data_IF_837100989727
#
_entry.id   IF_837100989727
#
_cell.length_a   1.000
_cell.length_b   1.000
_cell.length_c   1.000
_cell.angle_alpha   90.00
_cell.angle_beta   90.00
_cell.angle_gamma   90.00
#
_symmetry.space_group_name_H-M   'P 1'
#
loop_
_entity.id
_entity.type
_entity.pdbx_description
1 polymer ?
#
# COMPACT_ATOMS: atom_id res chain seq x y z
N UNK A 1 -2.67 -35.36 18.51
CA UNK A 1 -2.35 -35.03 17.41
C UNK A 1 -2.47 -36.25 16.36
N UNK A 2 -2.79 -37.03 16.84
CA UNK A 2 -3.14 -38.51 16.66
C UNK A 2 -3.80 -38.51 15.25
N UNK A 3 -3.72 -39.13 13.98
CA UNK A 3 -4.35 -39.35 12.99
C UNK A 3 -4.52 -38.64 11.68
N UNK A 4 -3.87 -37.61 11.91
CA UNK A 4 -3.58 -36.44 10.56
C UNK A 4 -1.83 -37.97 9.42
N UNK A 5 -2.41 -37.77 8.31
CA UNK A 5 -1.32 -38.49 7.40
C UNK A 5 -0.77 -36.98 6.85
N UNK A 6 -0.81 -36.51 7.18
CA UNK A 6 0.13 -34.88 6.64
C UNK A 6 -0.44 -33.98 7.59
N UNK A 7 0.95 -32.66 7.53
CA UNK A 7 0.43 -31.59 8.52
C UNK A 7 1.47 -30.67 7.71
N UNK A 8 1.20 -29.68 7.16
CA UNK A 8 1.99 -28.79 6.84
C UNK A 8 2.07 -27.48 7.63
N UNK A 9 3.76 -26.82 7.76
CA UNK A 9 3.24 -25.55 8.47
C UNK A 9 3.71 -24.73 7.47
N UNK A 10 3.26 -23.64 7.28
CA UNK A 10 3.26 -22.61 6.27
C UNK A 10 3.75 -20.89 7.06
N UNK A 11 4.72 -20.45 6.53
CA UNK A 11 5.12 -19.62 7.47
C UNK A 11 6.13 -18.56 5.96
N UNK A 12 5.90 -17.14 6.09
CA UNK A 12 6.37 -16.23 5.15
C UNK A 12 7.90 -15.94 5.95
N UNK A 13 8.43 -15.99 5.10
CA UNK A 13 10.44 -15.87 5.36
C UNK A 13 10.57 -14.30 4.79
N UNK A 14 10.92 -13.47 6.03
CA UNK A 14 11.13 -11.92 5.54
C UNK A 14 12.51 -12.07 4.64
N UNK A 15 12.27 -10.75 4.10
CA UNK A 15 13.34 -10.63 3.12
C UNK A 15 14.85 -10.35 3.81
N UNK A 16 15.38 -10.48 4.27
CA UNK A 16 16.09 -10.18 5.10
C UNK A 16 16.65 -11.16 6.55
N UNK A 17 15.95 -12.40 6.35
CA UNK A 17 15.90 -13.57 7.12
C UNK A 17 17.75 -14.33 6.25
N UNK A 18 18.44 -15.12 7.21
CA UNK A 18 19.96 -15.72 7.00
C UNK A 18 19.52 -16.79 5.91
N UNK A 19 20.34 -16.73 4.82
CA UNK A 19 20.75 -18.20 3.97
C UNK A 19 20.20 -19.27 4.67
N UNK A 20 20.19 -19.36 5.70
CA UNK A 20 19.60 -21.23 6.23
C UNK A 20 19.03 -21.01 7.06
N UNK A 21 18.35 -21.33 7.76
CA UNK A 21 17.04 -21.32 8.62
C UNK A 21 17.02 -22.69 9.08
N UNK A 22 16.89 -22.99 10.52
CA UNK A 22 16.78 -24.08 10.96
C UNK A 22 15.38 -24.29 11.73
N UNK A 23 14.27 -25.88 11.05
CA UNK A 23 13.76 -26.05 12.23
C UNK A 23 13.78 -27.02 12.74
N UNK A 24 13.01 -27.16 14.47
CA UNK A 24 13.27 -28.28 14.96
C UNK A 24 11.79 -28.68 15.53
N UNK A 25 11.50 -30.16 16.29
CA UNK A 25 10.46 -30.26 16.65
C UNK A 25 10.53 -30.33 18.06
N UNK A 26 9.74 -29.53 19.02
CA UNK A 26 10.28 -29.41 20.69
C UNK A 26 9.57 -31.08 21.16
N UNK A 27 9.16 -31.60 20.31
CA UNK A 27 8.44 -33.10 21.53
C UNK A 27 9.68 -33.80 21.15
N UNK A 28 10.49 -33.48 20.33
CA UNK A 28 11.20 -34.97 19.41
C UNK A 28 12.50 -34.68 19.21
N UNK A 29 13.04 -35.00 20.29
CA UNK A 29 14.45 -35.35 20.35
C UNK A 29 15.59 -35.81 18.62
N UNK A 30 16.45 -35.36 18.07
CA UNK A 30 16.79 -35.42 16.59
C UNK A 30 15.82 -35.33 15.62
N UNK A 31 14.77 -34.94 15.40
CA UNK A 31 13.87 -34.22 14.41
C UNK A 31 14.21 -32.71 14.26
N UNK A 32 14.68 -32.50 13.20
CA UNK A 32 14.75 -30.73 12.57
C UNK A 32 15.52 -30.88 11.35
N UNK A 33 15.94 -30.07 10.76
CA UNK A 33 16.70 -29.94 9.44
C UNK A 33 16.98 -28.37 9.61
N UNK A 34 18.05 -28.20 8.63
CA UNK A 34 18.00 -27.21 8.06
C UNK A 34 16.95 -26.64 6.20
N UNK A 35 17.43 -25.48 6.09
CA UNK A 35 16.39 -24.97 4.70
C UNK A 35 17.56 -24.01 4.65
N UNK A 36 17.68 -24.43 2.92
CA UNK A 36 18.84 -23.07 2.27
C UNK A 36 17.36 -22.44 1.92
N UNK A 37 17.73 -20.86 2.14
CA UNK A 37 17.30 -19.91 1.14
C UNK A 37 17.84 -19.84 -0.02
N UNK A 38 17.32 -20.20 -1.28
CA UNK A 38 17.79 -19.89 -2.69
C UNK A 38 17.87 -18.48 -2.74
N UNK A 39 18.49 -17.86 -3.26
CA UNK A 39 17.73 -16.06 -3.59
C UNK A 39 17.89 -16.30 -5.26
N UNK A 40 16.67 -16.77 -5.72
CA UNK A 40 16.27 -16.66 -7.24
C UNK A 40 16.67 -15.59 -7.77
N UNK A 41 18.24 -15.28 -8.23
CA UNK A 41 17.51 -14.25 -9.38
C UNK A 41 17.80 -14.11 -10.23
N UNK A 42 16.66 -13.58 -11.49
CA UNK A 42 16.14 -14.48 -12.92
C UNK A 42 17.07 -12.86 -13.76
N UNK A 43 17.81 -12.99 -14.22
CA UNK A 43 18.42 -12.52 -15.62
C UNK A 43 17.03 -11.66 -16.30
N UNK A 44 17.44 -10.43 -16.73
CA UNK A 44 16.48 -9.56 -17.54
C UNK A 44 17.07 -9.78 -18.65
N UNK A 45 16.95 -10.22 -19.72
CA UNK A 45 16.63 -10.26 -21.42
C UNK A 45 17.42 -9.03 -21.97
N UNK A 46 18.41 -8.95 -22.51
CA UNK A 46 18.91 -7.52 -23.17
C UNK A 46 19.11 -6.40 -22.33
N UNK A 47 19.10 -6.39 -20.76
CA UNK A 47 19.80 -5.71 -19.76
C UNK A 47 21.43 -5.66 -19.86
N UNK A 48 21.95 -5.42 -20.99
CA UNK A 48 23.32 -5.23 -21.08
C UNK A 48 24.11 -4.04 -20.63
N UNK A 49 23.36 -3.05 -20.34
CA UNK A 49 24.28 -1.51 -20.34
C UNK A 49 24.51 -1.31 -18.54
N UNK A 50 25.58 -0.34 -18.47
CA UNK A 50 25.83 0.23 -16.97
C UNK A 50 24.00 0.63 -16.57
N UNK A 51 23.52 1.10 -17.04
CA UNK A 51 21.90 2.02 -16.42
C UNK A 51 20.70 0.40 -17.06
N UNK A 52 19.84 0.64 -16.37
CA UNK A 52 18.61 -0.23 -16.08
C UNK A 52 17.43 0.31 -16.64
N UNK A 53 16.79 0.66 -17.17
CA UNK A 53 15.18 1.39 -16.98
C UNK A 53 13.63 0.78 -16.83
N UNK A 54 13.86 0.35 -15.69
CA UNK A 54 12.31 -0.67 -15.37
C UNK A 54 11.15 -0.13 -16.07
N UNK A 55 10.86 1.02 -16.88
CA UNK A 55 9.45 1.52 -17.23
C UNK A 55 8.87 2.01 -16.87
N UNK A 56 7.40 1.84 -16.79
CA UNK A 56 6.63 2.20 -15.90
C UNK A 56 6.03 1.17 -14.98
N UNK A 57 6.07 1.69 -14.10
CA UNK A 57 6.31 1.39 -12.25
C UNK A 57 4.71 0.55 -11.87
N UNK A 58 4.28 -0.45 -11.07
CA UNK A 58 3.12 -0.13 -10.42
C UNK A 58 3.28 -0.74 -9.32
N UNK A 59 2.96 0.05 -8.01
CA UNK A 59 2.83 -0.80 -6.56
C UNK A 59 2.91 -2.21 -6.22
N UNK A 60 1.73 -2.91 -7.14
CA UNK A 60 1.35 -4.25 -6.81
C UNK A 60 2.50 -5.52 -7.45
N UNK A 61 3.13 -5.22 -8.49
CA UNK A 61 4.20 -5.94 -9.24
C UNK A 61 5.72 -5.94 -9.14
N UNK A 62 5.74 -4.13 -8.85
CA UNK A 62 7.17 -3.75 -8.40
C UNK A 62 7.61 -2.86 -7.08
N UNK A 63 7.02 -3.09 -6.25
CA UNK A 63 7.21 -2.54 -4.89
C UNK A 63 8.07 -3.72 -4.24
N UNK A 64 9.09 -3.61 -3.67
CA UNK A 64 9.99 -4.36 -3.03
C UNK A 64 10.98 -5.21 -3.77
N UNK A 65 10.64 -4.86 -5.63
CA UNK A 65 11.97 -5.79 -5.99
C UNK A 65 13.22 -5.39 -5.98
N UNK A 66 13.98 -6.13 -6.08
CA UNK A 66 15.94 -5.88 -5.63
C UNK A 66 16.59 -6.15 -7.29
N UNK A 67 17.70 -5.25 -7.31
CA UNK A 67 17.99 -5.34 -8.49
C UNK A 67 19.61 -5.48 -8.63
N UNK A 68 20.11 -6.11 -9.12
CA UNK A 68 21.64 -6.27 -9.07
C UNK A 68 22.52 -6.28 -10.74
N UNK A 69 23.52 -5.73 -10.59
CA UNK A 69 24.29 -5.95 -11.87
C UNK A 69 25.00 -7.15 -11.61
N UNK A 70 25.45 -8.20 -12.67
CA UNK A 70 26.24 -9.04 -13.15
C UNK A 70 27.28 -8.55 -14.29
N UNK A 71 28.63 -8.59 -13.67
CA UNK A 71 29.39 -8.04 -14.68
C UNK A 71 30.46 -9.49 -14.97
N UNK A 72 31.11 -9.46 -16.11
CA UNK A 72 31.55 -10.71 -16.76
C UNK A 72 32.26 -9.68 -18.16
N UNK A 73 33.55 -10.92 -17.98
CA UNK A 73 34.29 -9.81 -18.50
C UNK A 73 35.58 -11.34 -19.31
N UNK A 74 35.77 -10.94 -20.43
CA UNK A 74 36.37 -12.13 -20.97
C UNK A 74 37.99 -12.38 -20.87
N UNK A 75 38.14 -13.31 -20.29
CA UNK A 75 39.30 -14.32 -19.42
C UNK A 75 39.18 -13.67 -17.76
N UNK A 76 37.95 -13.63 -17.38
CA UNK A 76 37.96 -13.84 -16.09
C UNK A 76 37.24 -15.13 -15.20
N UNK A 77 37.74 -15.63 -14.41
CA UNK A 77 37.55 -16.93 -13.79
C UNK A 77 35.95 -16.97 -13.29
N UNK A 78 35.32 -15.63 -12.85
CA UNK A 78 34.07 -15.64 -12.63
C UNK A 78 33.50 -13.98 -12.89
N UNK A 79 32.28 -14.47 -12.73
CA UNK A 79 31.35 -13.38 -12.85
C UNK A 79 31.49 -12.46 -11.79
N UNK A 80 31.23 -10.78 -11.67
CA UNK A 80 31.14 -10.43 -10.61
C UNK A 80 30.05 -10.11 -10.35
N UNK A 81 29.63 -9.65 -9.07
CA UNK A 81 27.83 -9.15 -8.57
C UNK A 81 28.10 -7.73 -7.89
N UNK A 82 27.25 -6.79 -8.33
CA UNK A 82 26.73 -5.77 -6.98
C UNK A 82 25.98 -6.36 -6.22
N UNK A 83 26.15 -5.14 -5.30
CA UNK A 83 25.31 -5.28 -4.29
C UNK A 83 23.79 -5.22 -4.87
N UNK A 84 22.95 -5.45 -3.81
CA UNK A 84 21.15 -5.62 -3.99
C UNK A 84 20.67 -4.14 -4.21
N UNK A 85 20.09 -3.66 -5.37
CA UNK A 85 19.17 -1.99 -4.75
C UNK A 85 17.89 -2.36 -4.64
N UNK A 86 17.33 -1.62 -3.61
CA UNK A 86 16.01 -2.16 -3.43
C UNK A 86 15.03 -1.34 -3.73
N UNK A 87 14.20 -1.44 -5.02
CA UNK A 87 12.61 0.10 -5.43
C UNK A 87 11.91 -0.09 -4.80
N UNK A 88 11.31 1.21 -4.15
CA UNK A 88 10.30 1.45 -3.40
C UNK A 88 9.60 2.20 -4.07
N UNK A 89 8.46 1.93 -4.91
CA UNK A 89 7.46 2.46 -5.32
C UNK A 89 6.27 2.48 -4.32
N UNK A 90 6.15 4.15 -4.77
CA UNK A 90 4.61 4.51 -3.84
C UNK A 90 3.63 4.60 -4.84
N UNK A 91 2.26 4.76 -3.67
CA UNK A 91 0.95 4.70 -4.44
C UNK A 91 1.04 6.13 -4.51
N UNK A 92 0.07 6.48 -5.62
CA UNK A 92 -0.44 7.74 -5.88
C UNK A 92 -2.01 8.09 -5.74
N UNK A 93 -2.29 8.50 -5.15
CA UNK A 93 -4.14 9.08 -5.34
C UNK A 93 -3.54 11.03 -5.46
N UNK A 94 -5.03 11.09 -6.23
CA UNK A 94 -5.55 12.52 -6.50
C UNK A 94 -7.03 12.75 -6.36
N UNK A 95 -7.31 13.86 -6.31
CA UNK A 95 -8.70 14.91 -6.03
C UNK A 95 -8.93 14.56 -7.70
N UNK A 96 -9.73 13.88 -8.11
CA UNK A 96 -10.26 14.15 -9.33
C UNK A 96 -11.72 14.77 -9.78
N UNK A 97 -12.20 15.50 -8.47
CA UNK A 97 -13.32 16.14 -8.54
C UNK A 97 -13.42 17.01 -6.94
N UNK A 98 -13.56 18.24 -7.07
CA UNK A 98 -13.70 18.82 -5.86
C UNK A 98 -14.98 18.85 -5.67
N UNK A 99 -15.37 18.66 -4.33
CA UNK A 99 -16.96 19.35 -3.94
C UNK A 99 -17.15 20.60 -4.01
N UNK A 100 -18.44 20.58 -4.17
CA UNK A 100 -19.02 22.28 -5.22
C UNK A 100 -20.23 22.41 -4.33
N UNK A 101 -19.87 23.92 -3.93
CA UNK A 101 -20.97 25.16 -2.88
C UNK A 101 -22.66 24.18 -3.37
N UNK A 102 -22.84 24.16 -2.27
CA UNK A 102 -24.42 23.78 -2.97
C UNK A 102 -25.60 24.62 -2.12
N UNK A 103 -26.88 25.03 -2.27
CA UNK A 103 -28.02 25.92 -1.55
C UNK A 103 -29.03 25.38 -1.56
N UNK A 104 -29.39 25.74 -0.38
CA UNK A 104 -30.89 24.69 0.09
C UNK A 104 -31.80 25.57 1.16
N UNK A 105 -32.67 25.42 1.11
CA UNK A 105 -33.63 26.34 1.45
C UNK A 105 -34.14 25.36 2.93
N UNK A 106 -33.93 26.36 4.06
CA UNK A 106 -34.73 25.87 5.30
C UNK A 106 -35.75 24.42 5.53
N UNK A 107 -35.02 23.30 6.16
CA UNK A 107 -35.82 22.52 6.23
C UNK A 107 -35.74 21.33 4.91
N UNK A 108 -34.37 21.37 3.80
CA UNK A 108 -34.50 20.79 2.98
C UNK A 108 -32.80 19.84 3.05
N UNK A 109 -32.33 19.27 2.35
CA UNK A 109 -30.92 18.57 2.86
C UNK A 109 -30.04 19.13 1.74
N UNK A 110 -29.05 19.40 2.01
CA UNK A 110 -27.98 18.91 0.80
C UNK A 110 -26.99 18.49 0.73
N UNK A 111 -26.03 18.07 -0.52
CA UNK A 111 -25.27 17.34 -0.78
C UNK A 111 -24.03 17.95 -1.11
N UNK A 112 -22.60 16.70 -0.85
CA UNK A 112 -21.49 16.93 -1.15
C UNK A 112 -20.66 16.31 -1.61
N UNK A 113 -20.09 16.15 -2.93
CA UNK A 113 -19.59 15.11 -3.64
C UNK A 113 -18.04 14.90 -3.71
N UNK A 114 -17.70 14.03 -3.49
CA UNK A 114 -16.08 14.26 -3.87
C UNK A 114 -15.93 12.92 -4.75
N UNK A 115 -14.44 13.07 -5.32
CA UNK A 115 -14.19 12.15 -6.32
C UNK A 115 -12.69 11.93 -6.41
N UNK A 116 -11.99 10.51 -6.17
CA UNK A 116 -10.59 10.64 -6.24
C UNK A 116 -9.94 9.22 -7.04
N UNK A 117 -8.63 9.61 -7.63
CA UNK A 117 -8.28 8.43 -8.41
C UNK A 117 -7.21 8.35 -7.33
N UNK A 118 -6.69 6.65 -7.43
CA UNK A 118 -5.39 5.82 -6.77
C UNK A 118 -5.16 4.66 -7.23
N UNK A 119 -3.58 4.68 -7.55
CA UNK A 119 -3.00 3.56 -8.52
C UNK A 119 -3.23 2.31 -8.03
N UNK A 120 -3.60 2.06 -6.54
CA UNK A 120 -4.06 0.88 -6.04
C UNK A 120 -4.78 1.26 -4.56
N UNK A 121 -5.35 0.14 -4.62
CA UNK A 121 -6.24 0.22 -3.22
C UNK A 121 -7.98 1.01 -3.74
N UNK A 122 -8.18 1.05 -2.04
CA UNK A 122 -9.36 1.79 -1.80
C UNK A 122 -8.96 3.34 -1.05
N UNK A 123 -9.83 4.41 -1.83
CA UNK A 123 -9.83 5.75 -0.10
C UNK A 123 -11.10 5.32 0.55
N UNK A 124 -10.75 5.85 1.82
CA UNK A 124 -11.06 6.33 3.15
C UNK A 124 -11.89 7.59 3.22
N UNK A 125 -12.83 8.12 3.18
CA UNK A 125 -12.59 9.67 3.26
C UNK A 125 -13.26 9.93 4.96
N UNK A 126 -13.54 11.31 5.27
CA UNK A 126 -14.15 11.42 6.81
C UNK A 126 -14.44 13.32 5.91
N UNK A 127 -15.42 13.48 6.08
CA UNK A 127 -16.36 14.61 6.12
C UNK A 127 -15.96 15.77 7.16
N UNK A 128 -15.76 16.55 7.54
CA UNK A 128 -15.70 17.91 8.34
C UNK A 128 -16.50 19.08 7.96
N UNK A 129 -17.07 20.09 9.12
CA UNK A 129 -18.40 21.09 9.41
C UNK A 129 -16.74 22.16 9.62
N UNK A 130 -17.28 23.54 9.45
CA UNK A 130 -16.50 24.98 9.60
C UNK A 130 -18.05 25.83 9.88
N UNK A 131 -18.04 26.29 11.05
CA UNK A 131 -18.92 27.45 10.87
C UNK A 131 -17.79 28.53 10.84
N UNK A 132 -16.88 28.47 11.06
CA UNK A 132 -16.23 30.07 10.69
C UNK A 132 -15.32 29.97 9.09
N UNK A 133 -14.97 28.95 8.71
CA UNK A 133 -13.90 28.94 7.67
C UNK A 133 -12.45 28.10 8.18
N UNK A 134 -12.23 28.42 9.53
CA UNK A 134 -11.03 28.12 10.01
C UNK A 134 -10.58 27.25 10.90
N UNK A 135 -11.60 26.90 11.57
CA UNK A 135 -11.38 25.44 12.66
C UNK A 135 -12.25 24.23 11.70
N UNK A 136 -11.86 23.29 11.70
CA UNK A 136 -12.82 22.26 10.85
C UNK A 136 -12.90 21.36 11.68
N UNK A 137 -14.22 20.22 12.07
CA UNK A 137 -14.37 19.38 13.02
C UNK A 137 -14.81 18.03 12.19
N UNK A 138 -14.74 17.07 12.54
CA UNK A 138 -15.15 15.90 11.89
C UNK A 138 -16.58 15.53 12.23
N UNK A 139 -17.54 14.86 11.23
CA UNK A 139 -18.72 15.09 11.28
C UNK A 139 -18.89 13.15 11.62
N UNK A 140 -19.18 12.88 13.11
CA UNK A 140 -18.71 11.47 13.13
C UNK A 140 -19.68 10.19 12.03
N UNK A 141 -19.22 9.63 11.05
CA UNK A 141 -19.58 8.44 10.35
C UNK A 141 -19.59 8.86 9.38
N UNK A 142 -19.31 9.98 8.91
CA UNK A 142 -19.29 10.97 7.71
C UNK A 142 -18.27 10.30 6.86
N UNK A 143 -17.90 9.11 6.51
CA UNK A 143 -16.91 8.37 5.84
C UNK A 143 -17.15 7.73 3.91
N UNK A 144 -18.35 8.52 3.33
CA UNK A 144 -18.41 8.18 2.31
C UNK A 144 -18.40 9.08 1.39
N UNK A 145 -17.91 8.89 -0.16
CA UNK A 145 -17.64 9.93 -0.57
C UNK A 145 -18.60 10.99 -1.18
N UNK A 146 -19.84 10.74 -0.77
CA UNK A 146 -21.00 11.71 -0.47
C UNK A 146 -21.04 12.07 0.56
N UNK A 147 -21.79 13.17 1.10
CA UNK A 147 -22.03 13.94 2.28
C UNK A 147 -23.23 14.18 2.06
N UNK A 148 -24.38 14.05 2.51
CA UNK A 148 -25.74 14.79 2.97
C UNK A 148 -26.24 15.57 3.98
N UNK A 149 -26.00 16.48 4.34
CA UNK A 149 -26.44 17.11 5.76
C UNK A 149 -27.97 16.55 6.18
N UNK A 150 -28.25 16.58 7.39
CA UNK A 150 -29.31 17.20 8.21
C UNK A 150 -30.36 17.72 7.15
N UNK A 151 -31.62 18.00 7.30
CA UNK A 151 -32.10 19.65 7.11
C UNK A 151 -31.65 20.63 8.04
N UNK A 152 -31.47 21.75 6.87
CA UNK A 152 -30.90 22.83 7.00
C UNK A 152 -31.55 23.81 8.20
N UNK A 153 -30.95 23.97 9.02
CA UNK A 153 -31.28 25.46 9.91
C UNK A 153 -30.26 26.85 9.95
N UNK A 154 -31.68 27.90 9.25
CA UNK A 154 -30.69 29.19 8.63
C UNK A 154 -29.98 29.47 9.81
N UNK A 155 -30.28 29.66 10.93
CA UNK A 155 -29.46 30.46 12.12
C UNK A 155 -27.90 29.34 12.66
N UNK A 156 -27.70 28.45 12.05
CA UNK A 156 -27.34 27.35 12.79
C UNK A 156 -26.10 26.97 11.27
N UNK A 157 -26.58 26.59 9.80
CA UNK A 157 -26.36 26.13 9.41
C UNK A 157 -25.45 27.13 8.36
N UNK A 158 -26.34 28.38 8.11
CA UNK A 158 -26.15 29.45 6.94
C UNK A 158 -24.29 29.50 6.64
N UNK A 159 -23.69 29.86 5.62
CA UNK A 159 -22.05 29.84 5.33
C UNK A 159 -21.13 28.87 5.95
N UNK A 160 -21.97 27.61 6.39
CA UNK A 160 -20.94 26.67 6.72
C UNK A 160 -20.04 26.64 5.61
N UNK A 161 -19.06 25.55 6.20
CA UNK A 161 -18.14 25.03 4.93
C UNK A 161 -17.42 23.48 5.12
N UNK A 162 -17.31 23.00 4.13
CA UNK A 162 -17.60 21.58 4.22
C UNK A 162 -16.07 21.13 3.82
N UNK A 163 -15.62 20.41 4.19
CA UNK A 163 -14.15 19.68 3.51
C UNK A 163 -14.28 18.25 3.91
N UNK A 164 -13.16 17.61 2.80
CA UNK A 164 -13.01 16.13 3.22
C UNK A 164 -11.43 15.92 3.21
N UNK A 165 -11.18 15.07 3.98
CA UNK A 165 -9.85 14.37 4.08
C UNK A 165 -10.12 13.15 3.51
N UNK A 166 -8.93 12.56 2.47
CA UNK A 166 -9.14 10.68 2.49
C UNK A 166 -7.91 10.75 2.64
N UNK A 167 -7.65 9.57 3.64
CA UNK A 167 -6.38 8.57 3.51
C UNK A 167 -6.42 7.10 2.78
N UNK A 168 -5.37 6.76 1.91
CA UNK A 168 -5.28 5.75 1.65
C UNK A 168 -4.72 4.90 2.66
N UNK A 169 -5.05 3.84 2.38
CA UNK A 169 -5.25 2.58 3.99
C UNK A 169 -4.16 2.03 2.87
N UNK A 170 -3.09 2.27 3.70
CA UNK A 170 -1.66 1.13 3.30
C UNK A 170 -2.16 -0.09 4.46
N UNK A 171 -2.24 -1.38 3.29
CA UNK A 171 -2.12 -2.71 4.98
C UNK A 171 -1.07 -2.95 4.99
N UNK A 172 -0.96 -2.71 6.66
CA UNK A 172 0.33 -3.44 6.19
C UNK A 172 0.99 -4.26 6.29
N UNK A 173 2.32 -4.45 5.82
CA UNK A 173 2.71 -5.53 5.05
C UNK A 173 3.19 -6.26 5.98
N UNK A 174 2.97 -7.68 6.05
CA UNK A 174 3.66 -9.02 7.20
C UNK A 174 4.57 -9.06 6.39
#
# INVERSE_FOLDING_TARGET
FSGATERNVTFTVPSNAPNTLWYWCHFHTGQGNSMTMTDEWTDIGGATSPTYNTGTLTYSADHDDRYRCKLSAVGADADAFTDAALLTVYRTHQVSSQPVNATGNEGETSSYTVAGTTSSGSHTYQWSKSDNGVDYFEIPGATSATYTTPALVFADDNDDRFTVSYTHLTLPTN
#
